data_IF_946940438944
#
_entry.id   IF_946940438944
#
_cell.length_a   1.000
_cell.length_b   1.000
_cell.length_c   1.000
_cell.angle_alpha   90.00
_cell.angle_beta   90.00
_cell.angle_gamma   90.00
#
_symmetry.space_group_name_H-M   'P 1'
#
loop_
_entity.id
_entity.type
_entity.pdbx_description
1 polymer ?
#
# COMPACT_ATOMS: atom_id res chain seq x y z
N UNK A 1 36.86 63.02 18.06
CA UNK A 1 37.41 62.77 19.33
C UNK A 1 37.43 61.02 18.95
N UNK A 2 38.86 60.24 19.81
CA UNK A 2 39.26 58.89 19.72
C UNK A 2 39.70 58.16 18.52
N UNK A 3 40.53 57.49 18.10
CA UNK A 3 41.19 56.73 17.79
C UNK A 3 39.98 55.20 17.06
N UNK A 4 40.96 54.07 17.08
CA UNK A 4 41.99 53.51 17.15
C UNK A 4 42.76 52.92 15.65
N UNK A 5 43.81 52.66 15.57
CA UNK A 5 45.08 52.64 15.17
C UNK A 5 45.39 51.11 14.26
N UNK A 6 45.91 51.08 13.18
CA UNK A 6 46.77 50.16 12.70
C UNK A 6 46.69 48.54 12.58
N UNK A 7 46.70 48.30 11.09
CA UNK A 7 46.90 46.35 11.51
C UNK A 7 47.23 46.95 9.62
N UNK A 8 48.42 46.33 9.31
CA UNK A 8 49.18 46.47 7.97
C UNK A 8 48.85 44.89 7.80
N UNK A 9 48.67 44.22 6.52
CA UNK A 9 48.56 43.24 6.17
C UNK A 9 48.14 42.40 5.21
N UNK A 10 48.22 42.86 4.12
CA UNK A 10 48.15 41.37 3.25
C UNK A 10 48.12 41.86 1.30
N UNK A 11 48.74 41.70 0.02
CA UNK A 11 48.53 42.83 -0.81
C UNK A 11 47.71 41.37 -1.56
N UNK A 12 46.73 42.16 -2.49
CA UNK A 12 45.27 41.20 -3.19
C UNK A 12 46.40 39.92 -4.08
N UNK A 13 45.93 38.77 -3.84
CA UNK A 13 45.94 37.14 -4.59
C UNK A 13 45.80 38.03 -6.21
N UNK A 14 46.82 37.44 -6.90
CA UNK A 14 46.34 36.86 -8.56
C UNK A 14 45.11 36.23 -8.49
N UNK A 15 44.08 36.74 -9.61
CA UNK A 15 42.93 36.22 -10.42
C UNK A 15 43.47 34.52 -10.55
N UNK A 16 42.84 33.92 -10.58
CA UNK A 16 42.58 32.48 -11.04
C UNK A 16 42.19 32.36 -12.83
N UNK A 17 42.20 31.70 -13.66
CA UNK A 17 41.35 31.48 -14.84
C UNK A 17 40.11 30.41 -14.30
N UNK A 18 39.43 30.77 -15.04
CA UNK A 18 38.18 29.66 -15.12
C UNK A 18 38.53 28.75 -16.00
N UNK A 19 37.87 27.00 -15.37
CA UNK A 19 38.32 25.63 -15.79
C UNK A 19 37.85 25.31 -16.92
N UNK A 20 38.20 24.52 -17.80
CA UNK A 20 38.39 24.11 -18.95
C UNK A 20 36.84 23.49 -19.01
N UNK A 21 36.38 23.89 -20.36
CA UNK A 21 34.93 23.15 -20.66
C UNK A 21 35.29 22.10 -21.61
N UNK A 22 34.25 20.67 -21.44
CA UNK A 22 34.19 19.63 -22.05
C UNK A 22 34.08 19.80 -23.55
N UNK A 23 35.28 19.22 -24.43
CA UNK A 23 34.35 19.30 -25.27
C UNK A 23 33.86 18.35 -26.09
N UNK A 24 32.67 18.99 -26.83
CA UNK A 24 31.55 18.28 -27.15
C UNK A 24 32.17 17.32 -28.89
N UNK A 25 31.96 16.41 -29.31
CA UNK A 25 32.16 15.18 -30.61
C UNK A 25 31.29 16.37 -31.45
N UNK A 26 32.23 16.16 -32.55
CA UNK A 26 31.30 16.89 -33.73
C UNK A 26 30.32 16.34 -34.08
N UNK A 27 29.30 16.79 -34.95
CA UNK A 27 27.84 16.22 -35.38
C UNK A 27 28.14 14.80 -36.61
N UNK A 28 28.85 14.70 -36.90
CA UNK A 28 29.10 13.46 -38.50
C UNK A 28 29.46 12.24 -37.37
N UNK A 29 29.82 12.14 -36.27
CA UNK A 29 29.89 10.39 -35.79
C UNK A 29 28.94 9.72 -35.63
N UNK A 30 27.71 10.58 -35.75
CA UNK A 30 26.34 9.45 -36.08
C UNK A 30 26.03 8.83 -37.56
N UNK A 31 26.35 8.92 -38.33
CA UNK A 31 25.88 8.01 -39.51
C UNK A 31 26.84 6.79 -39.52
N UNK A 32 27.18 6.32 -38.97
CA UNK A 32 27.69 4.80 -39.16
C UNK A 32 26.43 3.73 -38.72
N UNK A 33 26.09 2.77 -39.91
CA UNK A 33 24.86 2.21 -38.91
C UNK A 33 25.51 1.36 -37.90
N UNK A 34 24.67 0.83 -36.51
CA UNK A 34 25.29 0.34 -35.69
C UNK A 34 25.75 -0.97 -36.29
N UNK A 35 27.20 -1.65 -36.21
CA UNK A 35 27.62 -2.96 -36.13
C UNK A 35 26.36 -3.70 -35.22
N UNK A 36 25.97 -4.97 -36.56
CA UNK A 36 25.13 -5.74 -34.85
C UNK A 36 26.24 -6.50 -33.95
N UNK A 37 25.51 -6.10 -32.84
CA UNK A 37 26.05 -6.38 -31.60
C UNK A 37 26.58 -8.03 -31.63
N UNK A 38 27.54 -8.87 -31.60
CA UNK A 38 27.53 -10.43 -31.51
C UNK A 38 26.82 -10.91 -30.11
N UNK A 39 26.00 -9.75 -28.78
CA UNK A 39 25.20 -10.32 -27.93
C UNK A 39 23.80 -10.70 -28.27
N UNK A 40 23.39 -10.24 -30.17
CA UNK A 40 22.39 -10.86 -30.69
C UNK A 40 22.34 -12.36 -31.11
N UNK A 41 23.74 -12.81 -31.12
CA UNK A 41 23.79 -13.90 -31.72
C UNK A 41 23.56 -15.00 -30.42
N UNK A 42 23.95 -14.94 -29.34
CA UNK A 42 23.74 -15.73 -28.41
C UNK A 42 22.34 -15.85 -27.94
N UNK A 43 21.62 -14.91 -27.94
CA UNK A 43 20.05 -15.22 -28.07
C UNK A 43 19.39 -15.71 -29.08
N UNK A 44 19.70 -15.67 -30.04
CA UNK A 44 19.40 -16.93 -31.18
C UNK A 44 19.18 -18.22 -30.81
N UNK A 45 17.61 -19.27 -31.30
CA UNK A 45 17.14 -20.12 -30.75
C UNK A 45 17.92 -21.18 -31.04
N UNK A 46 18.63 -21.49 -31.95
CA UNK A 46 19.86 -22.40 -31.98
C UNK A 46 20.70 -22.48 -31.19
N UNK A 47 21.80 -21.49 -31.00
CA UNK A 47 22.71 -21.45 -29.79
C UNK A 47 22.10 -21.29 -28.33
N UNK A 48 20.87 -20.70 -28.23
CA UNK A 48 20.05 -20.80 -26.76
C UNK A 48 20.16 -22.40 -26.33
N UNK A 49 19.62 -23.21 -27.65
CA UNK A 49 19.44 -24.57 -27.37
C UNK A 49 20.57 -25.47 -27.39
N UNK A 50 21.74 -25.36 -28.05
CA UNK A 50 23.19 -25.77 -27.83
C UNK A 50 23.68 -25.62 -26.22
N UNK A 51 23.60 -24.50 -25.88
CA UNK A 51 24.16 -24.24 -24.83
C UNK A 51 23.29 -24.97 -23.81
N UNK A 52 21.93 -25.00 -23.54
CA UNK A 52 20.74 -25.77 -22.97
C UNK A 52 21.48 -27.57 -23.06
N UNK A 53 21.60 -27.96 -23.82
CA UNK A 53 21.59 -29.14 -24.18
C UNK A 53 23.20 -29.74 -23.64
N UNK A 54 24.70 -28.56 -23.66
CA UNK A 54 25.50 -28.66 -23.74
C UNK A 54 25.91 -29.34 -21.55
N UNK A 55 24.70 -27.90 -21.48
CA UNK A 55 24.77 -27.97 -19.70
C UNK A 55 23.86 -28.92 -18.98
N UNK A 56 22.45 -29.75 -20.04
CA UNK A 56 22.49 -31.14 -19.80
C UNK A 56 23.32 -32.15 -19.68
N UNK A 57 24.09 -32.14 -20.92
CA UNK A 57 25.19 -33.25 -20.88
C UNK A 57 26.32 -33.24 -19.90
N UNK A 58 26.55 -31.92 -19.19
CA UNK A 58 27.65 -31.44 -18.36
C UNK A 58 27.09 -31.81 -17.04
N UNK A 59 25.44 -31.61 -16.55
CA UNK A 59 24.63 -32.23 -15.71
C UNK A 59 24.94 -33.75 -15.56
N UNK A 60 24.49 -34.47 -16.14
CA UNK A 60 24.84 -35.76 -16.77
C UNK A 60 25.53 -36.49 -15.89
N UNK A 61 27.19 -36.02 -16.76
CA UNK A 61 28.48 -35.95 -16.21
C UNK A 61 28.39 -35.90 -14.94
N UNK A 62 28.13 -34.68 -14.59
CA UNK A 62 28.04 -34.64 -12.96
C UNK A 62 27.68 -35.19 -12.00
N UNK A 63 26.88 -35.79 -12.13
CA UNK A 63 25.80 -37.05 -11.44
C UNK A 63 26.07 -38.19 -11.77
N UNK A 64 26.56 -38.58 -12.42
CA UNK A 64 27.63 -39.74 -13.00
C UNK A 64 28.80 -39.98 -12.17
N UNK A 65 29.25 -38.89 -11.59
CA UNK A 65 30.78 -38.47 -10.63
C UNK A 65 30.16 -38.18 -9.58
N UNK A 66 29.09 -38.31 -8.83
CA UNK A 66 28.80 -38.01 -7.62
C UNK A 66 28.36 -39.46 -7.49
N UNK A 67 27.46 -40.21 -8.38
CA UNK A 67 27.61 -41.69 -8.06
C UNK A 67 28.39 -42.85 -7.57
N UNK A 68 29.68 -42.59 -8.64
CA UNK A 68 30.94 -43.43 -8.68
C UNK A 68 31.79 -42.81 -7.09
N UNK A 69 31.80 -41.25 -6.44
CA UNK A 69 32.46 -40.97 -5.63
C UNK A 69 31.10 -41.47 -4.11
N UNK A 70 30.04 -42.08 -4.03
CA UNK A 70 29.15 -42.86 -3.46
C UNK A 70 29.52 -44.30 -3.09
N UNK A 71 29.86 -44.75 -4.47
CA UNK A 71 30.10 -46.01 -4.68
C UNK A 71 31.33 -46.28 -3.59
N UNK A 72 32.37 -45.51 -3.99
CA UNK A 72 33.99 -45.37 -3.45
C UNK A 72 33.97 -45.23 -1.81
N UNK A 73 32.85 -44.12 -1.60
CA UNK A 73 32.52 -43.42 0.02
C UNK A 73 31.63 -45.28 0.83
N UNK A 74 30.98 -46.03 0.33
CA UNK A 74 30.10 -47.37 0.79
C UNK A 74 30.91 -48.14 0.92
N UNK A 75 32.47 -48.30 -0.63
CA UNK A 75 33.00 -49.67 -0.85
C UNK A 75 34.09 -49.74 0.56
N UNK A 76 34.53 -48.39 0.87
CA UNK A 76 35.38 -47.65 2.02
C UNK A 76 34.84 -47.95 3.79
N UNK A 77 33.87 -47.56 3.82
CA UNK A 77 33.12 -47.69 4.81
C UNK A 77 32.71 -48.95 5.27
N UNK A 78 32.64 -50.29 4.38
CA UNK A 78 32.84 -51.47 4.84
C UNK A 78 33.83 -52.11 5.22
N UNK A 79 35.40 -51.74 4.61
CA UNK A 79 36.33 -51.83 4.95
C UNK A 79 36.75 -51.77 6.23
N UNK A 80 36.42 -50.67 6.95
CA UNK A 80 36.61 -50.17 8.46
C UNK A 80 36.07 -50.89 9.04
N UNK A 81 35.10 -51.99 8.74
CA UNK A 81 34.16 -53.01 9.87
C UNK A 81 34.69 -54.49 10.47
N UNK A 82 36.35 -55.05 10.16
CA UNK A 82 36.88 -56.02 9.60
C UNK A 82 38.75 -55.63 10.04
N UNK A 83 38.67 -54.68 11.78
CA UNK A 83 39.99 -54.90 12.46
C UNK A 83 39.77 -55.94 13.42
N UNK A 84 40.58 -57.24 13.16
CA UNK A 84 40.88 -58.34 13.70
C UNK A 84 42.03 -58.23 13.50
N UNK A 85 43.06 -57.73 14.25
CA UNK A 85 44.29 -58.92 15.03
C UNK A 85 44.77 -60.16 14.49
N UNK A 86 46.00 -59.89 13.80
CA UNK A 86 46.96 -60.40 14.21
C UNK A 86 48.55 -60.35 13.94
N UNK A 87 48.93 -59.92 14.85
CA UNK A 87 50.52 -59.76 15.08
C UNK A 87 51.64 -61.09 14.44
N UNK A 88 52.75 -60.13 14.07
CA UNK A 88 53.88 -60.72 14.08
C UNK A 88 54.15 -61.88 13.78
N UNK A 89 54.42 -62.92 12.92
CA UNK A 89 56.12 -63.02 12.58
C UNK A 89 56.76 -64.01 11.81
N UNK A 90 57.40 -63.81 10.92
CA UNK A 90 58.50 -65.36 10.44
C UNK A 90 59.11 -64.85 9.60
N UNK A 91 60.41 -65.17 9.64
CA UNK A 91 61.95 -64.73 8.85
C UNK A 91 61.54 -65.68 7.59
N UNK A 92 61.36 -65.22 5.78
CA UNK A 92 62.65 -65.87 4.79
C UNK A 92 62.96 -64.33 3.81
N UNK A 93 64.27 -64.79 3.72
CA UNK A 93 65.22 -63.97 2.21
C UNK A 93 64.75 -65.32 1.38
N UNK A 94 64.72 -65.00 0.24
CA UNK A 94 65.70 -65.31 -1.13
C UNK A 94 66.71 -63.95 -1.09
N UNK A 95 67.58 -63.85 -1.01
CA UNK A 95 68.57 -64.73 -1.91
C UNK A 95 68.87 -64.86 -3.36
N UNK A 96 69.51 -64.08 -3.82
CA UNK A 96 70.03 -63.22 -5.03
C UNK A 96 69.10 -63.99 -6.24
N UNK A 97 69.44 -62.79 -7.45
CA UNK A 97 69.71 -62.86 -8.94
C UNK A 97 69.99 -61.97 -8.89
N UNK A 98 71.11 -61.22 -9.51
CA UNK A 98 71.26 -60.02 -10.38
C UNK A 98 71.23 -60.13 -12.03
N UNK A 99 70.73 -58.79 -12.69
CA UNK A 99 71.13 -57.89 -13.91
C UNK A 99 71.36 -56.74 -14.09
N UNK A 100 72.10 -56.23 -14.96
CA UNK A 100 72.92 -54.88 -14.49
C UNK A 100 71.29 -53.90 -15.68
N UNK A 101 71.69 -52.93 -15.78
CA UNK A 101 71.30 -51.91 -16.71
C UNK A 101 69.98 -50.83 -16.32
N UNK A 102 70.64 -49.63 -15.69
CA UNK A 102 70.41 -48.30 -15.89
C UNK A 102 69.05 -47.70 -16.88
N UNK A 103 67.64 -47.83 -16.03
CA UNK A 103 66.98 -47.03 -16.05
C UNK A 103 66.14 -47.11 -14.52
N UNK A 104 66.95 -47.12 -13.80
CA UNK A 104 66.11 -46.46 -12.43
C UNK A 104 65.62 -45.94 -11.61
N UNK A 105 66.69 -44.46 -11.59
CA UNK A 105 66.59 -42.69 -11.30
C UNK A 105 65.47 -42.49 -11.88
N UNK A 106 65.01 -42.64 -13.61
CA UNK A 106 63.79 -41.78 -13.70
C UNK A 106 62.38 -41.82 -13.28
N UNK A 107 61.88 -43.93 -12.94
CA UNK A 107 60.82 -43.79 -12.48
C UNK A 107 60.14 -43.57 -11.15
N UNK A 108 61.55 -43.49 -10.52
CA UNK A 108 60.94 -42.50 -8.79
C UNK A 108 60.93 -41.07 -9.00
N UNK A 109 61.57 -40.44 -9.39
CA UNK A 109 61.48 -39.18 -10.09
C UNK A 109 60.05 -38.72 -10.60
N UNK A 110 59.34 -39.63 -11.87
CA UNK A 110 58.22 -39.32 -11.85
C UNK A 110 57.25 -39.69 -10.78
N UNK A 111 57.56 -40.68 -10.39
CA UNK A 111 56.06 -40.96 -8.75
C UNK A 111 56.51 -40.08 -7.97
N UNK A 112 57.23 -39.90 -7.62
CA UNK A 112 57.60 -37.96 -6.63
C UNK A 112 57.05 -37.17 -7.43
N UNK A 113 57.08 -36.48 -9.07
CA UNK A 113 56.28 -35.36 -9.30
C UNK A 113 54.94 -35.68 -9.29
N UNK A 114 54.45 -36.98 -9.26
CA UNK A 114 52.96 -36.97 -9.41
C UNK A 114 52.41 -37.16 -8.13
N UNK A 115 53.12 -37.63 -6.97
CA UNK A 115 52.41 -37.64 -5.58
C UNK A 115 52.85 -35.93 -5.12
N UNK A 116 53.74 -35.16 -5.61
CA UNK A 116 53.89 -34.15 -5.15
C UNK A 116 52.49 -33.27 -5.92
N UNK A 117 52.34 -33.50 -7.43
CA UNK A 117 51.46 -32.83 -8.08
C UNK A 117 49.74 -33.44 -7.37
N UNK A 118 49.46 -34.72 -7.36
CA UNK A 118 48.32 -34.99 -6.08
C UNK A 118 48.54 -34.24 -4.92
N UNK A 119 49.42 -34.35 -4.02
CA UNK A 119 49.20 -33.29 -2.69
C UNK A 119 48.94 -32.07 -3.66
N UNK A 120 49.51 -31.33 -4.28
CA UNK A 120 49.39 -29.74 -4.45
C UNK A 120 47.67 -29.59 -4.75
N UNK A 121 47.27 -31.08 -5.78
CA UNK A 121 45.85 -30.54 -5.98
C UNK A 121 44.85 -30.81 -4.86
N UNK A 122 45.49 -31.89 -4.31
CA UNK A 122 44.62 -31.88 -2.51
C UNK A 122 44.61 -30.56 -1.65
N UNK A 123 45.80 -29.90 -1.77
CA UNK A 123 45.83 -28.61 -1.22
C UNK A 123 44.60 -27.38 -2.01
N UNK A 124 44.75 -27.44 -3.11
CA UNK A 124 43.86 -26.39 -4.45
C UNK A 124 42.73 -26.80 -3.82
N UNK A 125 41.80 -28.20 -3.70
CA UNK A 125 40.43 -28.59 -3.54
C UNK A 125 40.26 -28.09 -2.13
N UNK A 126 40.92 -28.41 -1.15
CA UNK A 126 40.46 -27.77 0.13
C UNK A 126 40.27 -26.22 0.25
N UNK A 127 41.42 -25.66 -0.54
CA UNK A 127 41.10 -24.27 -0.33
C UNK A 127 39.72 -23.60 -0.99
N UNK A 128 39.54 -24.78 -2.42
CA UNK A 128 38.19 -24.41 -3.17
C UNK A 128 37.05 -24.84 -2.08
N UNK A 129 37.24 -25.79 -1.21
CA UNK A 129 36.16 -26.24 -0.21
C UNK A 129 36.07 -25.09 0.63
N UNK A 130 37.07 -24.43 1.21
CA UNK A 130 37.05 -23.53 2.36
C UNK A 130 36.32 -22.10 1.88
N UNK A 131 36.77 -21.70 0.43
CA UNK A 131 36.08 -20.67 -0.25
C UNK A 131 34.94 -20.54 -0.36
N UNK A 132 34.42 -21.64 -0.96
CA UNK A 132 32.73 -22.12 -1.25
C UNK A 132 31.94 -22.49 0.50
N UNK A 133 32.77 -22.72 1.67
CA UNK A 133 32.06 -22.47 3.02
C UNK A 133 31.91 -21.07 3.49
N UNK A 134 33.14 -20.35 2.82
CA UNK A 134 32.82 -18.71 3.10
C UNK A 134 32.04 -17.89 2.28
N UNK A 135 31.94 -18.52 1.24
CA UNK A 135 30.57 -18.26 0.25
C UNK A 135 29.35 -18.43 0.20
N UNK A 136 29.18 -19.64 0.69
CA UNK A 136 27.94 -19.75 1.70
C UNK A 136 27.77 -19.07 2.80
N UNK A 137 28.69 -18.91 3.57
CA UNK A 137 28.17 -17.91 4.58
C UNK A 137 28.14 -16.46 4.29
N UNK A 138 28.81 -15.80 3.35
CA UNK A 138 28.57 -14.42 3.37
C UNK A 138 27.16 -14.32 1.98
N UNK A 139 27.03 -15.26 0.99
CA UNK A 139 25.46 -14.85 0.56
C UNK A 139 24.42 -14.75 1.37
N UNK A 140 24.16 -15.85 2.74
CA UNK A 140 23.15 -15.88 3.45
C UNK A 140 23.30 -14.69 4.30
N UNK A 141 24.54 -14.11 4.38
CA UNK A 141 24.76 -12.51 5.47
C UNK A 141 23.88 -11.98 4.67
N UNK A 142 24.48 -11.31 3.23
CA UNK A 142 23.69 -10.81 2.27
C UNK A 142 22.17 -10.97 1.81
N UNK A 143 21.85 -12.01 2.10
CA UNK A 143 20.32 -12.02 2.26
C UNK A 143 19.62 -11.59 3.08
N UNK A 144 20.01 -11.95 4.22
CA UNK A 144 19.37 -12.09 5.72
C UNK A 144 19.29 -10.38 5.78
N UNK A 145 20.63 -9.28 5.36
CA UNK A 145 20.85 -8.17 5.83
C UNK A 145 19.76 -7.80 4.79
N UNK A 146 19.86 -8.02 3.45
CA UNK A 146 18.87 -7.50 2.32
C UNK A 146 17.19 -7.56 2.87
N UNK A 147 16.92 -8.60 3.46
CA UNK A 147 15.48 -9.05 3.83
C UNK A 147 15.49 -7.90 4.99
N UNK A 148 16.16 -7.70 5.80
CA UNK A 148 15.92 -6.69 6.90
C UNK A 148 16.22 -5.17 6.43
N UNK A 149 16.81 -4.95 5.42
CA UNK A 149 16.58 -3.53 4.85
C UNK A 149 15.28 -3.79 4.40
N UNK A 150 14.73 -4.78 3.78
CA UNK A 150 13.18 -4.38 3.23
C UNK A 150 11.87 -4.09 4.29
N UNK A 151 12.54 -4.82 5.06
CA UNK A 151 11.95 -5.16 6.39
C UNK A 151 11.49 -3.96 7.50
N UNK A 152 12.66 -3.05 7.10
CA UNK A 152 12.62 -1.84 7.71
C UNK A 152 11.52 -0.84 6.90
N UNK A 153 12.07 -1.05 5.46
CA UNK A 153 11.28 0.09 4.48
C UNK A 153 9.67 -0.14 4.73
N UNK A 154 9.32 -1.32 4.41
CA UNK A 154 8.02 -1.88 5.09
C UNK A 154 7.88 -1.43 6.32
N UNK A 155 8.26 -1.53 7.57
CA UNK A 155 8.10 -0.95 9.11
C UNK A 155 7.94 0.74 8.70
N UNK A 156 8.91 1.36 7.86
CA UNK A 156 8.77 2.79 7.55
C UNK A 156 7.53 3.30 6.97
N UNK A 157 6.52 2.24 6.12
CA UNK A 157 5.71 2.79 5.05
C UNK A 157 4.27 2.51 6.08
N UNK A 158 4.48 1.00 6.65
CA UNK A 158 3.35 1.12 7.94
C UNK A 158 3.25 2.54 9.12
N UNK A 159 4.44 2.82 9.64
CA UNK A 159 4.32 3.83 10.33
C UNK A 159 3.47 4.90 9.81
N UNK A 160 4.34 5.75 8.42
CA UNK A 160 3.37 6.16 7.76
C UNK A 160 1.99 6.30 7.29
N UNK A 161 1.68 5.12 7.20
CA UNK A 161 0.23 4.94 7.03
C UNK A 161 -0.87 5.18 8.23
N UNK A 162 -0.16 4.14 9.49
CA UNK A 162 -0.69 4.43 10.69
C UNK A 162 -0.84 5.94 11.04
N UNK A 163 -0.22 6.99 11.11
CA UNK A 163 0.69 8.17 11.40
C UNK A 163 -1.06 9.09 10.23
N UNK A 164 -0.91 8.56 9.17
CA UNK A 164 -2.14 9.42 8.23
C UNK A 164 -3.25 8.79 9.16
N UNK A 165 -4.21 7.91 9.15
CA UNK A 165 -4.98 7.44 10.03
C UNK A 165 -4.90 7.94 11.44
N UNK A 166 -4.38 8.22 11.88
CA UNK A 166 -3.91 8.91 13.91
C UNK A 166 -4.43 10.41 12.86
N UNK A 167 -4.31 10.80 12.59
CA UNK A 167 -4.48 12.19 11.88
C UNK A 167 -6.01 12.48 11.42
N UNK A 168 -6.29 11.20 10.19
CA UNK A 168 -7.56 11.28 9.88
C UNK A 168 -8.75 11.03 10.96
N UNK A 169 -8.05 10.21 11.77
CA UNK A 169 -9.28 10.03 12.80
C UNK A 169 -9.22 11.32 14.16
N UNK A 170 -8.50 12.18 14.19
CA UNK A 170 -8.33 13.12 15.21
C UNK A 170 -8.85 14.13 14.82
N UNK A 171 -8.63 14.76 12.95
CA UNK A 171 -10.03 15.12 12.24
C UNK A 171 -11.26 15.07 12.88
N UNK A 172 -11.42 13.83 12.04
CA UNK A 172 -13.30 13.23 12.39
C UNK A 172 -13.67 13.58 13.61
N UNK A 173 -12.87 13.62 14.53
CA UNK A 173 -13.08 13.46 16.02
C UNK A 173 -13.29 14.96 16.68
N UNK A 174 -12.59 16.74 16.20
CA UNK A 174 -12.87 17.48 15.92
C UNK A 174 -13.86 17.86 15.26
N UNK A 175 -14.12 17.48 14.04
CA UNK A 175 -15.46 17.91 13.66
C UNK A 175 -16.97 17.28 13.89
N UNK A 176 -16.97 16.37 14.88
CA UNK A 176 -17.93 15.69 15.82
C UNK A 176 -17.87 16.69 16.70
N UNK A 177 -17.21 16.91 17.45
CA UNK A 177 -17.04 17.80 18.82
C UNK A 177 -17.78 19.33 18.56
N UNK A 178 -17.23 19.41 16.96
CA UNK A 178 -17.53 21.03 16.75
C UNK A 178 -19.23 20.92 16.10
N UNK A 179 -19.65 19.95 15.57
CA UNK A 179 -21.09 19.98 15.62
C UNK A 179 -21.85 19.61 16.07
N UNK A 180 -21.09 18.69 17.49
CA UNK A 180 -21.97 18.49 18.61
C UNK A 180 -22.07 20.19 19.36
N UNK A 181 -21.20 21.30 19.48
CA UNK A 181 -21.17 22.48 20.36
C UNK A 181 -21.69 23.38 19.24
N UNK A 182 -22.15 23.22 18.05
CA UNK A 182 -23.38 23.81 17.26
C UNK A 182 -24.99 23.38 17.57
N UNK A 183 -24.72 22.45 17.68
CA UNK A 183 -26.03 21.73 17.48
C UNK A 183 -26.62 22.15 19.50
N UNK A 184 -25.65 22.13 19.97
CA UNK A 184 -26.11 22.65 21.53
C UNK A 184 -25.89 24.32 21.65
N UNK A 185 -25.48 24.61 20.75
CA UNK A 185 -25.80 26.44 20.46
C UNK A 185 -26.99 26.48 20.22
N UNK A 186 -27.32 25.57 19.21
CA UNK A 186 -28.56 25.81 18.33
C UNK A 186 -30.06 25.53 19.14
N UNK A 187 -29.95 24.82 20.10
CA UNK A 187 -30.66 24.41 21.28
C UNK A 187 -30.64 25.70 22.27
N UNK A 188 -29.74 25.88 22.71
CA UNK A 188 -29.74 27.36 23.64
C UNK A 188 -30.50 28.37 23.14
N UNK A 189 -30.13 28.66 21.63
CA UNK A 189 -30.64 29.69 20.73
C UNK A 189 -32.44 29.39 20.45
N UNK A 190 -32.37 28.12 20.50
CA UNK A 190 -34.03 28.03 20.56
C UNK A 190 -34.68 28.17 21.66
N UNK A 191 -34.69 27.37 22.89
CA UNK A 191 -35.02 28.28 24.05
C UNK A 191 -34.77 29.63 24.14
N UNK A 192 -34.08 30.32 24.27
CA UNK A 192 -33.95 31.57 24.51
C UNK A 192 -35.11 32.59 23.39
N UNK A 193 -35.27 32.24 22.06
CA UNK A 193 -36.00 32.42 21.59
C UNK A 193 -37.84 32.13 21.85
N UNK A 194 -37.51 31.11 22.75
CA UNK A 194 -39.07 30.58 23.06
C UNK A 194 -39.69 31.33 24.56
N UNK A 195 -38.46 31.40 25.33
CA UNK A 195 -38.57 32.60 26.45
C UNK A 195 -39.32 33.53 26.09
N UNK A 196 -38.32 34.48 25.13
CA UNK A 196 -38.63 35.85 24.64
C UNK A 196 -40.33 35.81 24.02
N UNK A 197 -40.61 34.92 23.00
CA UNK A 197 -42.01 34.71 22.45
C UNK A 197 -42.93 34.50 23.60
N UNK A 198 -42.66 34.10 25.01
CA UNK A 198 -43.35 33.69 26.12
C UNK A 198 -43.71 35.11 26.70
N UNK A 199 -42.98 35.83 26.75
CA UNK A 199 -42.80 37.23 27.88
C UNK A 199 -43.34 38.00 26.42
N UNK A 200 -42.92 38.38 25.65
CA UNK A 200 -43.81 39.04 24.62
C UNK A 200 -45.28 38.84 24.48
N UNK A 201 -45.77 37.04 24.70
CA UNK A 201 -47.35 37.41 25.12
C UNK A 201 -47.62 37.50 26.01
N UNK A 202 -47.03 37.59 27.43
CA UNK A 202 -47.23 37.65 28.82
C UNK A 202 -47.65 39.20 28.68
N UNK A 203 -46.74 40.46 28.51
CA UNK A 203 -46.55 41.47 28.05
C UNK A 203 -47.85 41.99 27.25
N UNK A 204 -47.81 41.59 26.05
CA UNK A 204 -49.15 41.69 25.27
C UNK A 204 -50.63 41.44 26.13
N UNK A 205 -50.50 40.45 27.02
CA UNK A 205 -51.85 40.14 27.77
C UNK A 205 -51.75 41.34 29.03
N UNK A 206 -50.94 41.95 29.65
CA UNK A 206 -50.76 42.47 30.54
C UNK A 206 -51.20 43.83 29.80
N UNK A 207 -50.41 44.33 28.93
CA UNK A 207 -51.31 45.37 28.28
C UNK A 207 -53.00 45.96 27.59
N UNK A 208 -53.31 44.40 27.15
CA UNK A 208 -54.89 43.72 27.51
C UNK A 208 -55.43 44.23 28.37
N UNK A 209 -55.31 43.65 29.46
CA UNK A 209 -55.46 43.52 31.03
C UNK A 209 -56.18 45.33 31.31
N UNK A 210 -54.63 46.03 30.80
CA UNK A 210 -54.17 47.40 31.84
C UNK A 210 -55.26 48.22 31.00
N UNK A 211 -55.63 47.71 29.59
CA UNK A 211 -56.43 49.13 28.63
C UNK A 211 -57.86 48.49 28.63
N UNK A 212 -58.52 47.28 29.38
CA UNK A 212 -59.70 46.84 29.93
C UNK A 212 -60.15 47.47 31.01
N UNK A 213 -59.02 47.58 31.93
CA UNK A 213 -58.98 47.96 33.20
C UNK A 213 -59.22 49.26 33.13
N UNK A 214 -58.84 50.25 32.27
CA UNK A 214 -58.70 51.97 31.77
C UNK A 214 -60.15 52.06 31.56
N UNK A 215 -61.00 51.10 31.00
CA UNK A 215 -62.05 50.80 30.24
C UNK A 215 -63.11 50.75 31.11
N UNK A 216 -63.15 50.15 32.86
CA UNK A 216 -63.93 50.83 33.46
C UNK A 216 -64.23 49.00 33.52
N UNK A 217 -63.65 47.92 32.38
CA UNK A 217 -63.88 46.09 32.75
C UNK A 217 -63.24 45.49 33.81
N UNK A 218 -63.23 45.95 35.00
CA UNK A 218 -62.21 44.48 35.66
C UNK A 218 -63.53 44.14 37.07
N UNK A 219 -63.55 43.24 37.66
CA UNK A 219 -63.72 42.94 38.75
C UNK A 219 -62.70 42.21 39.37
N UNK A 220 -61.80 42.33 40.61
CA UNK A 220 -60.64 42.05 41.06
C UNK A 220 -60.91 40.56 41.59
N UNK A 221 -61.40 40.16 42.18
CA UNK A 221 -60.79 39.06 43.06
C UNK A 221 -61.76 37.86 42.77
N UNK A 222 -62.82 37.55 41.88
CA UNK A 222 -63.22 36.40 41.72
C UNK A 222 -62.48 35.40 39.98
N UNK A 223 -62.11 35.88 38.92
CA UNK A 223 -60.97 35.08 38.58
C UNK A 223 -60.03 34.92 38.33
N UNK A 224 -59.20 35.79 39.30
CA UNK A 224 -57.95 35.12 39.93
C UNK A 224 -58.12 33.51 40.16
N UNK A 225 -59.01 33.32 41.51
CA UNK A 225 -59.51 31.84 42.17
C UNK A 225 -59.88 30.87 40.83
N UNK A 226 -60.70 31.56 39.40
CA UNK A 226 -61.17 30.53 38.87
C UNK A 226 -59.93 30.25 38.13
N UNK A 227 -58.46 31.46 37.54
CA UNK A 227 -58.12 30.91 36.76
C UNK A 227 -56.90 30.07 37.17
N UNK A 228 -56.79 30.36 38.73
CA UNK A 228 -56.25 29.16 39.33
C UNK A 228 -56.86 28.01 39.61
N UNK A 229 -58.18 27.30 39.44
CA UNK A 229 -58.53 26.66 39.75
C UNK A 229 -58.44 25.91 38.24
N UNK A 230 -58.85 26.36 37.40
CA UNK A 230 -58.32 25.75 35.57
C UNK A 230 -56.78 25.44 35.86
N UNK A 231 -55.90 26.02 35.91
CA UNK A 231 -54.53 26.00 36.09
C UNK A 231 -54.68 24.26 36.99
N UNK A 232 -54.95 24.52 38.27
CA UNK A 232 -54.82 23.39 39.06
C UNK A 232 -55.81 21.42 38.52
N UNK A 233 -56.57 22.13 37.51
CA UNK A 233 -57.42 21.00 36.47
C UNK A 233 -56.61 20.73 35.56
N UNK A 234 -55.91 21.61 34.84
CA UNK A 234 -55.07 21.29 33.81
C UNK A 234 -53.82 20.62 34.54
N UNK A 235 -52.91 21.19 35.21
CA UNK A 235 -51.92 20.48 35.87
C UNK A 235 -52.41 18.97 36.46
N UNK A 236 -52.87 19.03 36.52
CA UNK A 236 -53.48 17.38 37.52
C UNK A 236 -53.96 16.53 35.94
N UNK A 237 -54.55 17.14 35.16
CA UNK A 237 -54.50 16.30 33.95
C UNK A 237 -53.39 15.77 33.28
N UNK A 238 -52.66 16.90 33.08
CA UNK A 238 -50.99 16.82 32.68
C UNK A 238 -50.14 15.25 33.47
N UNK A 239 -50.36 15.72 34.89
CA UNK A 239 -49.91 14.50 35.94
C UNK A 239 -50.70 13.16 35.81
N UNK A 240 -51.70 13.05 35.18
CA UNK A 240 -52.53 12.03 34.78
C UNK A 240 -52.18 11.46 33.83
N UNK A 241 -52.11 12.42 32.43
CA UNK A 241 -51.47 11.53 31.42
C UNK A 241 -49.85 11.46 31.72
N UNK A 242 -48.85 11.90 32.44
CA UNK A 242 -47.77 11.45 32.40
C UNK A 242 -47.64 10.26 33.46
N UNK A 243 -48.48 9.98 34.17
CA UNK A 243 -48.62 8.66 35.02
C UNK A 243 -49.27 7.29 33.93
N UNK A 244 -50.05 7.61 32.88
CA UNK A 244 -50.60 7.34 31.96
C UNK A 244 -49.78 6.38 30.84
N UNK A 245 -48.94 7.79 30.18
CA UNK A 245 -47.95 7.05 29.54
C UNK A 245 -46.44 6.35 30.01
N UNK A 246 -46.19 6.54 31.22
CA UNK A 246 -45.08 6.00 32.48
C UNK A 246 -45.85 4.18 32.17
N UNK A 247 -47.54 4.17 32.74
CA UNK A 247 -48.02 3.06 32.96
C UNK A 247 -47.44 1.64 31.80
N UNK A 248 -47.97 2.97 30.41
CA UNK A 248 -48.26 2.03 29.21
C UNK A 248 -46.33 1.72 28.59
N UNK A 249 -45.83 2.07 28.82
CA UNK A 249 -44.35 2.59 28.76
C UNK A 249 -43.71 1.13 29.42
N UNK A 250 -44.14 0.74 30.89
CA UNK A 250 -43.97 -0.55 31.73
C UNK A 250 -44.74 -1.74 31.16
N UNK A 251 -46.06 -1.48 30.62
CA UNK A 251 -46.82 -2.65 29.45
C UNK A 251 -45.77 -3.49 28.26
N UNK A 252 -45.57 -1.76 27.62
CA UNK A 252 -44.51 -2.64 26.49
C UNK A 252 -43.30 -3.19 27.11
N UNK A 253 -42.75 -2.58 28.28
CA UNK A 253 -41.26 -3.32 28.78
C UNK A 253 -41.67 -5.03 29.29
N UNK A 254 -43.01 -5.09 30.26
CA UNK A 254 -43.58 -6.30 30.31
C UNK A 254 -43.76 -7.49 28.79
N UNK A 255 -44.35 -6.78 28.07
CA UNK A 255 -44.68 -7.93 27.19
C UNK A 255 -43.71 -7.98 26.01
N UNK A 256 -42.41 -6.93 25.74
CA UNK A 256 -41.27 -7.16 25.41
C UNK A 256 -40.00 -8.28 25.82
N UNK A 257 -40.31 -8.38 27.75
CA UNK A 257 -39.76 -9.41 28.10
C UNK A 257 -40.54 -10.87 28.03
N UNK A 258 -41.36 -10.70 28.00
CA UNK A 258 -42.98 -12.08 28.00
C UNK A 258 -42.63 -12.20 26.27
N UNK A 259 -42.28 -12.12 25.30
CA UNK A 259 -42.09 -12.10 23.83
C UNK A 259 -40.54 -12.39 24.13
N UNK A 260 -40.03 -12.53 24.40
CA UNK A 260 -38.04 -12.55 24.77
C UNK A 260 -38.44 -14.06 25.72
N UNK A 261 -39.38 -14.55 26.30
CA UNK A 261 -39.29 -15.98 27.06
C UNK A 261 -40.20 -17.53 26.26
N UNK A 262 -40.61 -16.34 25.09
CA UNK A 262 -41.56 -17.48 24.26
C UNK A 262 -41.37 -18.09 23.23
N UNK A 263 -39.43 -17.78 23.10
CA UNK A 263 -38.58 -18.54 21.75
C UNK A 263 -38.56 -19.55 22.23
N UNK A 264 -38.36 -20.94 21.75
CA UNK A 264 -38.79 -22.16 22.15
C UNK A 264 -36.87 -22.95 21.73
N UNK A 265 -36.46 -23.29 22.96
CA UNK A 265 -35.80 -24.55 22.45
C UNK A 265 -35.89 -25.86 22.29
N UNK A 266 -35.35 -26.44 21.27
CA UNK A 266 -34.36 -27.46 20.15
C UNK A 266 -33.59 -27.46 19.27
N UNK A 267 -32.06 -27.71 18.98
CA UNK A 267 -32.07 -29.07 19.81
C UNK A 267 -29.98 -28.86 19.59
N UNK A 268 -30.07 -29.35 20.98
CA UNK A 268 -28.95 -29.82 21.85
C UNK A 268 -27.69 -30.33 20.94
N UNK A 269 -26.24 -30.11 21.67
CA UNK A 269 -24.74 -30.89 21.91
C UNK A 269 -24.46 -31.33 20.59
N UNK A 270 -22.63 -31.42 20.74
CA UNK A 270 -21.85 -31.79 21.69
C UNK A 270 -20.33 -31.04 20.92
N UNK A 271 -19.65 -30.69 21.84
CA UNK A 271 -18.27 -30.77 22.02
C UNK A 271 -17.43 -29.43 21.69
N UNK A 272 -15.95 -28.86 22.01
CA UNK A 272 -15.92 -28.95 23.56
C UNK A 272 -14.47 -27.41 23.03
N UNK A 273 -14.22 -27.54 24.56
CA UNK A 273 -13.01 -27.02 25.41
C UNK A 273 -12.25 -25.47 24.58
N UNK A 274 -12.50 -24.20 25.59
CA UNK A 274 -11.24 -23.60 26.37
C UNK A 274 -11.16 -22.58 25.74
N UNK A 275 -11.41 -21.25 26.06
CA UNK A 275 -10.84 -19.82 26.56
C UNK A 275 -10.98 -18.85 25.31
N UNK A 276 -11.51 -17.86 24.90
CA UNK A 276 -11.61 -16.64 25.71
C UNK A 276 -10.46 -15.58 25.41
N UNK A 277 -10.78 -14.62 24.55
CA UNK A 277 -11.00 -13.05 25.12
C UNK A 277 -11.17 -12.01 23.96
N UNK A 278 -12.29 -11.43 23.97
CA UNK A 278 -12.69 -10.02 23.64
C UNK A 278 -11.51 -9.27 22.63
N UNK A 279 -12.25 -8.77 21.40
CA UNK A 279 -13.35 -7.62 21.07
C UNK A 279 -13.56 -7.88 20.08
N UNK A 280 -15.04 -6.78 20.11
CA UNK A 280 -15.43 -6.61 18.67
C UNK A 280 -14.91 -4.94 17.94
N UNK A 281 -15.78 -4.28 17.44
CA UNK A 281 -16.71 -3.96 17.57
C UNK A 281 -17.86 -3.41 16.25
N UNK A 282 -18.96 -3.31 16.45
CA UNK A 282 -20.40 -2.48 15.70
C UNK A 282 -20.49 -2.72 13.92
N UNK A 283 -21.80 -2.87 13.86
CA UNK A 283 -22.92 -2.91 12.54
C UNK A 283 -23.69 -2.35 13.30
N UNK A 284 -24.37 -0.90 12.15
CA UNK A 284 -25.39 -0.02 12.58
C UNK A 284 -26.70 -0.46 11.67
N UNK A 285 -27.91 -0.32 12.43
CA UNK A 285 -29.16 -0.93 11.82
C UNK A 285 -30.04 0.15 11.56
N UNK A 286 -29.94 0.59 10.06
CA UNK A 286 -32.15 1.07 9.37
C UNK A 286 -31.75 2.15 9.65
N UNK A 287 -32.01 2.80 8.41
CA UNK A 287 -33.65 3.80 7.68
C UNK A 287 -34.11 2.84 6.74
N UNK A 288 -35.50 2.67 7.26
CA UNK A 288 -36.20 2.54 5.74
C UNK A 288 -37.54 3.49 5.73
N UNK A 289 -37.66 4.18 4.75
CA UNK A 289 -38.64 4.79 4.75
C UNK A 289 -39.65 4.82 3.90
N UNK A 290 -41.08 5.16 3.75
CA UNK A 290 -42.19 4.71 2.68
C UNK A 290 -42.19 5.41 1.96
N UNK A 291 -42.26 4.44 0.42
CA UNK A 291 -42.65 5.90 -0.47
C UNK A 291 -43.64 4.30 -1.72
N UNK A 292 -44.76 5.18 -2.09
CA UNK A 292 -45.75 4.58 -2.76
C UNK A 292 -45.14 4.76 -4.09
N UNK A 293 -45.73 3.79 -5.52
CA UNK A 293 -45.77 3.74 -6.61
C UNK A 293 -46.52 2.77 -6.81
N UNK A 294 -47.47 3.14 -7.89
CA UNK A 294 -48.72 2.33 -8.57
C UNK A 294 -47.78 1.17 -9.91
N UNK A 295 -48.32 -0.01 -10.55
CA UNK A 295 -47.84 -0.47 -11.71
C UNK A 295 -48.54 0.53 -12.98
N UNK A 296 -47.03 0.86 -13.53
CA UNK A 296 -47.54 0.63 -15.24
C UNK A 296 -46.92 -0.06 -16.12
N UNK A 297 -47.43 -0.83 -17.53
CA UNK A 297 -46.38 -1.67 -18.35
C UNK A 297 -45.41 -0.64 -19.12
N UNK A 298 -44.68 -1.26 -19.85
CA UNK A 298 -44.27 -0.84 -21.37
C UNK A 298 -45.03 -1.27 -22.49
N UNK A 299 -45.02 -0.48 -23.34
CA UNK A 299 -43.52 -0.68 -24.09
C UNK A 299 -43.19 0.61 -25.43
N UNK A 300 -41.79 0.55 -25.38
CA UNK A 300 -41.03 0.78 -26.97
C UNK A 300 -41.61 1.86 -28.38
N UNK A 301 -41.37 2.50 -28.18
CA UNK A 301 -40.83 3.25 -29.63
C UNK A 301 -39.86 4.17 -29.54
N UNK A 302 -38.16 4.24 -30.31
CA UNK A 302 -38.09 5.05 -31.44
C UNK A 302 -37.88 6.21 -32.09
N UNK A 303 -36.52 6.43 -32.28
CA UNK A 303 -36.12 7.59 -32.73
C UNK A 303 -36.69 8.93 -33.30
N UNK A 304 -36.44 10.10 -32.89
CA UNK A 304 -36.69 11.16 -33.83
C UNK A 304 -35.60 12.02 -33.47
N UNK A 305 -34.55 13.17 -33.94
CA UNK A 305 -33.86 14.77 -33.99
C UNK A 305 -34.92 15.32 -34.12
N UNK A 306 -34.86 16.44 -33.38
CA UNK A 306 -35.69 18.06 -33.66
C UNK A 306 -35.27 18.71 -32.53
N UNK A 307 -34.27 19.73 -32.84
CA UNK A 307 -34.14 20.85 -32.07
C UNK A 307 -35.29 22.16 -32.10
N UNK A 308 -35.65 23.28 -31.14
CA UNK A 308 -34.56 24.15 -31.19
C UNK A 308 -34.90 25.04 -29.86
N UNK A 309 -33.97 25.70 -29.47
CA UNK A 309 -34.20 26.88 -29.18
C UNK A 309 -35.14 27.72 -27.86
N UNK A 310 -34.25 27.75 -26.73
CA UNK A 310 -34.36 28.69 -25.12
C UNK A 310 -33.17 29.46 -25.66
N UNK A 311 -33.07 30.73 -25.78
CA UNK A 311 -31.65 31.27 -25.64
C UNK A 311 -31.66 32.16 -24.07
N UNK A 312 -30.35 31.58 -23.78
CA UNK A 312 -30.37 32.39 -22.48
C UNK A 312 -28.07 33.08 -22.57
N UNK A 313 -28.47 34.18 -22.28
CA UNK A 313 -26.31 34.89 -22.46
C UNK A 313 -25.96 34.62 -21.16
N UNK A 314 -24.75 33.76 -21.55
CA UNK A 314 -23.89 33.42 -20.15
C UNK A 314 -22.28 33.28 -20.92
N UNK A 315 -21.54 34.21 -20.66
CA UNK A 315 -19.97 33.69 -20.90
C UNK A 315 -19.62 32.62 -21.08
N UNK A 316 -19.28 32.82 -22.05
CA UNK A 316 -18.49 31.43 -23.38
C UNK A 316 -17.07 31.02 -22.48
N UNK A 317 -16.85 30.15 -21.87
CA UNK A 317 -15.46 28.75 -21.77
C UNK A 317 -16.15 28.11 -22.09
N UNK A 318 -15.91 27.92 -23.76
CA UNK A 318 -15.70 26.95 -24.63
C UNK A 318 -15.33 25.79 -23.81
N UNK A 319 -15.32 24.85 -23.70
CA UNK A 319 -14.37 23.69 -23.08
C UNK A 319 -13.76 23.09 -24.20
N UNK A 320 -12.38 23.36 -24.65
CA UNK A 320 -11.41 22.38 -25.78
C UNK A 320 -12.12 21.05 -26.02
N UNK A 321 -12.10 19.76 -25.42
CA UNK A 321 -12.27 18.76 -24.82
C UNK A 321 -13.43 18.14 -25.71
N UNK A 322 -15.02 19.05 -25.36
CA UNK A 322 -15.92 18.54 -25.71
C UNK A 322 -16.54 18.87 -27.45
N UNK A 323 -15.49 19.43 -28.10
CA UNK A 323 -15.58 18.96 -30.04
C UNK A 323 -14.44 17.31 -30.22
N UNK A 324 -13.79 17.00 -29.53
CA UNK A 324 -12.72 15.96 -29.65
C UNK A 324 -13.90 14.49 -30.14
N UNK A 325 -13.43 14.06 -31.47
CA UNK A 325 -14.06 12.52 -31.53
C UNK A 325 -14.58 11.71 -30.16
N UNK A 326 -15.26 11.03 -30.49
CA UNK A 326 -16.09 9.96 -29.54
C UNK A 326 -14.69 9.09 -28.51
N UNK A 327 -14.36 8.43 -29.87
CA UNK A 327 -12.97 7.57 -29.27
C UNK A 327 -12.12 7.95 -28.70
N UNK A 328 -11.60 9.54 -28.26
CA UNK A 328 -10.69 10.08 -27.85
C UNK A 328 -11.53 10.72 -26.48
N UNK A 329 -12.92 10.91 -26.37
CA UNK A 329 -13.58 10.93 -25.41
C UNK A 329 -13.50 9.98 -23.92
N UNK A 330 -13.52 8.55 -24.63
CA UNK A 330 -13.49 7.31 -24.15
C UNK A 330 -11.95 7.24 -23.54
N UNK A 331 -11.05 7.13 -24.53
CA UNK A 331 -10.12 7.27 -24.20
C UNK A 331 -9.51 8.16 -23.09
N UNK A 332 -9.77 9.49 -22.70
CA UNK A 332 -9.52 10.61 -21.88
C UNK A 332 -10.40 10.27 -20.78
N UNK A 333 -11.72 10.41 -20.48
CA UNK A 333 -12.62 10.26 -19.39
C UNK A 333 -13.23 8.84 -19.54
N UNK A 334 -13.52 8.04 -20.22
CA UNK A 334 -14.10 6.81 -20.10
C UNK A 334 -13.48 5.53 -18.99
N UNK A 335 -12.49 5.99 -18.99
CA UNK A 335 -11.56 4.79 -17.55
C UNK A 335 -11.76 5.67 -16.43
N UNK A 336 -12.71 6.56 -16.21
CA UNK A 336 -12.74 7.27 -14.70
C UNK A 336 -14.26 6.70 -14.09
N UNK A 337 -14.94 6.22 -15.27
CA UNK A 337 -16.09 5.69 -15.05
C UNK A 337 -16.73 4.28 -15.69
N UNK A 338 -15.12 3.32 -16.31
CA UNK A 338 -15.48 2.29 -16.65
C UNK A 338 -14.18 1.66 -16.82
N UNK A 339 -14.02 0.44 -16.00
CA UNK A 339 -13.17 -0.59 -15.52
C UNK A 339 -12.26 -1.41 -16.85
N UNK A 340 -13.75 -1.37 -17.87
CA UNK A 340 -13.36 -1.96 -19.10
C UNK A 340 -12.47 -1.44 -20.11
N UNK A 341 -12.59 0.05 -19.99
CA UNK A 341 -11.96 1.21 -21.28
C UNK A 341 -10.59 1.42 -20.02
N UNK A 342 -10.76 1.40 -18.97
CA UNK A 342 -9.11 1.86 -18.09
C UNK A 342 -8.23 0.20 -18.11
N UNK A 343 -8.57 -0.81 -18.03
CA UNK A 343 -7.82 -2.07 -19.08
C UNK A 343 -7.36 -1.79 -20.69
N UNK A 344 -8.60 -1.54 -21.03
CA UNK A 344 -8.04 -1.60 -22.58
C UNK A 344 -6.61 -0.35 -22.85
N UNK A 345 -7.24 0.64 -22.04
CA UNK A 345 -6.28 1.83 -22.18
C UNK A 345 -4.84 1.66 -21.57
N UNK A 346 -4.66 0.65 -20.09
CA UNK A 346 -3.67 0.54 -19.94
C UNK A 346 -2.92 -0.88 -20.91
N UNK A 347 -3.54 -2.13 -21.68
CA UNK A 347 -3.04 -2.37 -22.34
C UNK A 347 -2.68 -2.02 -23.46
N UNK A 348 -2.72 -0.60 -23.78
CA UNK A 348 -2.36 -0.44 -24.92
C UNK A 348 -0.95 0.65 -24.86
N UNK A 349 -0.82 1.33 -23.28
CA UNK A 349 0.07 1.41 -22.87
C UNK A 349 1.41 -0.06 -22.46
N UNK A 350 0.97 -0.95 -21.77
CA UNK A 350 1.99 -1.72 -21.99
C UNK A 350 2.65 -2.24 -23.40
N UNK A 351 1.78 -2.10 -24.18
CA UNK A 351 2.69 -2.48 -25.52
C UNK A 351 3.37 -1.64 -26.40
N UNK A 352 4.00 -0.28 -25.78
CA UNK A 352 4.63 0.54 -25.91
C UNK A 352 5.69 0.42 -25.03
N UNK A 353 5.45 -0.08 -23.57
CA UNK A 353 6.53 -0.24 -22.50
C UNK A 353 7.74 -1.23 -22.51
N UNK A 354 6.90 -2.47 -23.23
CA UNK A 354 7.24 -3.78 -23.31
C UNK A 354 8.99 -3.94 -24.36
N UNK A 355 9.38 -4.16 -23.89
CA UNK A 355 10.55 -4.68 -24.79
C UNK A 355 10.42 -5.54 -25.86
N UNK A 356 10.60 -4.86 -27.00
CA UNK A 356 10.01 -5.45 -28.38
C UNK A 356 8.62 -4.51 -28.30
N UNK A 357 8.07 -3.82 -28.14
CA UNK A 357 6.87 -2.68 -28.26
C UNK A 357 7.18 -2.13 -29.35
N UNK A 358 6.23 -1.35 -30.10
CA UNK A 358 6.06 -0.59 -31.36
C UNK A 358 6.79 0.97 -30.79
N UNK A 359 8.19 1.18 -30.57
CA UNK A 359 8.44 2.34 -30.52
C UNK A 359 7.95 3.67 -29.63
N UNK A 360 7.70 3.47 -28.35
CA UNK A 360 7.84 5.87 -28.37
C UNK A 360 8.78 6.13 -29.18
N UNK A 361 8.27 7.05 -30.04
CA UNK A 361 8.82 7.70 -30.97
C UNK A 361 10.53 8.07 -30.69
N UNK A 362 11.22 7.41 -31.34
CA UNK A 362 12.88 8.07 -30.91
C UNK A 362 13.12 9.71 -30.30
N UNK A 363 12.51 9.96 -31.23
CA UNK A 363 12.30 11.57 -30.78
C UNK A 363 11.08 12.11 -29.19
N UNK A 364 12.06 11.46 -28.19
CA UNK A 364 11.47 12.06 -26.98
C UNK A 364 10.73 13.63 -27.15
N UNK A 365 10.14 14.10 -27.68
CA UNK A 365 9.47 15.77 -27.58
C UNK A 365 9.58 16.34 -26.30
N UNK A 366 10.88 17.33 -26.26
CA UNK A 366 10.85 17.95 -25.05
C UNK A 366 10.14 19.07 -25.11
N UNK A 367 9.41 18.79 -23.67
CA UNK A 367 8.46 19.75 -23.71
C UNK A 367 8.37 21.12 -23.55
N UNK A 368 7.80 21.85 -24.02
CA UNK A 368 7.75 23.45 -24.24
C UNK A 368 7.58 23.99 -22.18
N UNK A 369 9.32 24.60 -22.20
CA UNK A 369 9.07 25.12 -20.36
C UNK A 369 7.40 25.19 -20.00
N UNK A 370 7.17 24.90 -18.50
CA UNK A 370 5.78 24.77 -18.17
C UNK A 370 5.24 26.92 -18.14
N UNK A 371 4.21 27.30 -19.25
CA UNK A 371 3.55 28.43 -18.71
C UNK A 371 3.54 29.32 -17.61
N UNK A 372 4.10 28.35 -16.39
CA UNK A 372 4.15 28.94 -15.04
C UNK A 372 5.19 28.82 -14.57
N UNK A 373 6.18 29.90 -14.06
CA UNK A 373 7.57 29.49 -13.29
C UNK A 373 7.23 28.89 -12.09
N UNK A 374 6.31 29.00 -11.70
CA UNK A 374 6.01 27.87 -10.54
C UNK A 374 5.95 26.77 -10.34
N UNK A 375 5.94 26.27 -11.55
CA UNK A 375 5.83 24.86 -11.94
C UNK A 375 7.18 24.59 -12.52
N UNK A 376 8.06 25.42 -13.02
CA UNK A 376 9.29 25.24 -13.59
C UNK A 376 10.04 24.92 -12.40
N UNK A 377 9.89 26.11 -11.57
CA UNK A 377 10.86 25.69 -9.87
C UNK A 377 10.90 24.02 -9.11
N UNK A 378 9.81 23.75 -9.69
CA UNK A 378 10.08 21.94 -8.92
C UNK A 378 10.97 21.43 -9.75
N UNK A 379 10.71 21.36 -11.09
CA UNK A 379 11.82 20.31 -12.24
C UNK A 379 13.22 20.53 -12.06
N UNK A 380 13.75 21.58 -11.35
CA UNK A 380 15.08 22.13 -11.26
C UNK A 380 15.66 21.56 -9.84
N UNK A 381 15.73 20.40 -9.54
CA UNK A 381 16.55 20.09 -8.60
C UNK A 381 17.79 20.70 -8.42
N UNK A 382 17.72 21.73 -7.22
CA UNK A 382 19.19 22.65 -6.24
C UNK A 382 20.25 21.10 -6.61
N UNK A 383 21.24 22.03 -6.95
CA UNK A 383 22.60 21.34 -6.37
C UNK A 383 23.32 20.94 -5.17
#
# INVERSE_FOLDING_TARGET
>A
MFRPPNAFGAPPRPLQPPPPRPLQPPPWQWQQPPQPSTAVSFWQRDNVRDHVKRLQETVEVSSALINELEEIATTRNSGDAVAQESDLSSTKLPSEFGDSSEDMPLRHFVELARSMGERSAMVRLAQKLQKAKRNKRWRKRKRKHVAELFEKERADYDRIDHEADEWRAKQIAKDIAKRKVESMQQIARKKVNEERKRLESEELRSIRVQKMKKQGHFLPEEDDKYLERVKAAVEAEERQAATAARTDAVKDAILTAEESRKAPQNENHHEDASEQFKSGPIEDKNLRDVGISEKNDQPSQKTEHGGHKVEGKGHGHHDPISNLPFEFYHYYHGSSYDMGTLIEVRRMWDSFIRPGGSHIPGHWVQPRPPSDEVWASYLVQPK
#
